data_IF_453796857763
#
_entry.id   IF_453796857763
#
_cell.length_a   1.000
_cell.length_b   1.000
_cell.length_c   1.000
_cell.angle_alpha   90.00
_cell.angle_beta   90.00
_cell.angle_gamma   90.00
#
_symmetry.space_group_name_H-M   'P 1'
#
loop_
_entity.id
_entity.type
_entity.pdbx_description
1 polymer ?
2 non-polymer ?
3 water ?
#
# COMPACT_ATOMS: atom_id res chain seq x y z
N UNK A 2 -1.87 -5.06 14.69
CA UNK A 2 -3.19 -5.24 14.00
C UNK A 2 -3.55 -3.93 13.27
N UNK A 3 -2.66 -3.48 12.39
CA UNK A 3 -2.83 -2.19 11.68
C UNK A 3 -4.08 -2.17 10.81
N UNK A 5 -6.89 -4.06 11.18
CA UNK A 5 -8.10 -4.12 12.00
C UNK A 5 -8.42 -2.72 12.54
N UNK A 6 -7.39 -1.89 12.74
CA UNK A 6 -7.57 -0.53 13.31
C UNK A 6 -8.14 0.45 12.26
N UNK A 7 -8.16 0.07 10.98
CA UNK A 7 -8.71 0.97 9.93
C UNK A 7 -10.23 0.81 9.95
N UNK A 8 -10.94 1.85 10.37
CA UNK A 8 -12.41 1.70 10.54
C UNK A 8 -13.20 2.14 9.31
N UNK A 9 -12.59 2.84 8.36
CA UNK A 9 -13.31 3.11 7.09
C UNK A 9 -12.30 3.11 5.94
N UNK A 10 -12.75 2.58 4.83
CA UNK A 10 -11.93 2.44 3.61
C UNK A 10 -12.62 3.19 2.47
N UNK A 11 -11.86 4.07 1.82
CA UNK A 11 -12.35 4.74 0.60
C UNK A 11 -12.07 3.81 -0.59
N UNK A 12 -13.12 3.42 -1.30
CA UNK A 12 -13.00 2.53 -2.48
C UNK A 12 -13.28 3.35 -3.73
N UNK A 13 -12.28 3.51 -4.58
CA UNK A 13 -12.48 4.26 -5.84
C UNK A 13 -13.11 3.29 -6.85
N UNK A 14 -14.32 3.62 -7.28
CA UNK A 14 -15.12 2.79 -8.23
C UNK A 14 -15.02 3.40 -9.63
N UNK A 15 -14.62 2.61 -10.61
CA UNK A 15 -14.57 3.05 -12.01
C UNK A 15 -15.91 2.72 -12.67
N UNK A 16 -16.47 3.66 -13.47
CA UNK A 16 -17.72 3.35 -14.18
C UNK A 16 -17.64 2.52 -15.47
N UNK A 17 -16.48 2.50 -16.15
CA UNK A 17 -16.44 1.93 -17.53
C UNK A 17 -15.39 0.83 -17.73
N UNK A 18 -14.74 0.34 -16.68
CA UNK A 18 -13.71 -0.72 -16.84
C UNK A 18 -14.36 -2.10 -16.67
N UNK A 19 -13.72 -3.17 -17.15
CA UNK A 19 -14.30 -4.53 -17.05
C UNK A 19 -13.81 -5.28 -15.81
N UNK A 20 -12.89 -4.67 -15.06
CA UNK A 20 -12.45 -5.26 -13.78
C UNK A 20 -12.89 -4.31 -12.66
N UNK A 21 -13.10 -4.87 -11.47
CA UNK A 21 -13.46 -4.10 -10.29
C UNK A 21 -12.63 -4.57 -9.13
N UNK A 22 -11.30 -4.51 -9.27
CA UNK A 22 -10.46 -5.11 -8.19
C UNK A 22 -10.48 -4.23 -6.94
N UNK A 23 -10.69 -2.92 -7.05
CA UNK A 23 -10.67 -2.11 -5.80
C UNK A 23 -11.76 -2.61 -4.85
N UNK A 24 -12.97 -2.82 -5.36
CA UNK A 24 -14.06 -3.30 -4.48
C UNK A 24 -13.80 -4.74 -4.04
N UNK A 25 -13.21 -5.58 -4.90
CA UNK A 25 -12.93 -6.98 -4.46
C UNK A 25 -11.96 -6.96 -3.27
N UNK A 26 -10.88 -6.19 -3.35
CA UNK A 26 -9.95 -6.16 -2.20
C UNK A 26 -10.67 -5.58 -0.97
N UNK A 27 -11.49 -4.55 -1.16
CA UNK A 27 -12.20 -3.93 -0.02
C UNK A 27 -13.13 -4.95 0.65
N UNK A 28 -13.82 -5.76 -0.16
CA UNK A 28 -14.74 -6.80 0.41
C UNK A 28 -13.93 -7.83 1.19
N UNK A 29 -12.75 -8.21 0.69
CA UNK A 29 -11.96 -9.23 1.41
C UNK A 29 -11.52 -8.66 2.75
N UNK A 30 -10.99 -7.44 2.74
CA UNK A 30 -10.48 -6.82 4.00
C UNK A 30 -11.65 -6.63 4.98
N UNK A 31 -12.72 -5.97 4.52
CA UNK A 31 -13.82 -5.61 5.44
C UNK A 31 -14.60 -6.86 5.89
N UNK A 32 -14.51 -7.94 5.11
CA UNK A 32 -15.19 -9.19 5.53
C UNK A 32 -14.60 -9.71 6.82
N UNK A 33 -13.33 -9.38 7.08
CA UNK A 33 -12.60 -9.79 8.31
C UNK A 33 -12.60 -8.63 9.33
N UNK A 34 -12.29 -7.41 8.91
CA UNK A 34 -12.12 -6.30 9.88
C UNK A 34 -13.43 -5.57 10.23
N UNK A 35 -14.50 -5.84 9.49
CA UNK A 35 -15.83 -5.19 9.68
C UNK A 35 -15.72 -3.67 9.52
N UNK A 36 -14.71 -3.23 8.75
CA UNK A 36 -14.51 -1.79 8.42
C UNK A 36 -15.66 -1.30 7.55
N UNK A 37 -15.92 0.00 7.63
CA UNK A 37 -16.94 0.64 6.78
C UNK A 37 -16.34 0.83 5.38
N UNK A 38 -17.16 0.67 4.35
CA UNK A 38 -16.74 0.93 2.95
C UNK A 38 -17.45 2.18 2.45
N UNK A 39 -16.68 3.17 2.00
CA UNK A 39 -17.25 4.36 1.31
C UNK A 39 -16.88 4.25 -0.16
N UNK A 40 -17.89 4.06 -1.01
CA UNK A 40 -17.67 3.90 -2.46
C UNK A 40 -17.75 5.26 -3.15
N UNK A 41 -16.73 5.60 -3.91
CA UNK A 41 -16.68 6.92 -4.57
C UNK A 41 -16.54 6.76 -6.08
N UNK A 42 -17.41 7.44 -6.83
CA UNK A 42 -17.22 7.59 -8.29
C UNK A 42 -16.81 9.04 -8.54
N UNK A 43 -15.68 9.22 -9.22
CA UNK A 43 -15.15 10.57 -9.52
C UNK A 43 -15.55 10.95 -10.95
N UNK A 44 -16.65 11.69 -11.08
CA UNK A 44 -17.15 12.08 -12.42
C UNK A 44 -18.19 13.19 -12.25
N UNK A 45 -18.26 14.08 -13.21
CA UNK A 45 -19.28 15.17 -13.18
C UNK A 45 -20.47 14.83 -14.08
N UNK A 46 -20.24 14.25 -15.27
CA UNK A 46 -21.34 14.23 -16.27
C UNK A 46 -22.49 13.27 -15.96
N UNK A 47 -22.22 11.96 -15.95
CA UNK A 47 -23.36 11.00 -15.84
C UNK A 47 -23.84 10.89 -14.39
N UNK A 48 -25.14 10.68 -14.21
CA UNK A 48 -25.75 10.49 -12.88
C UNK A 48 -25.62 9.00 -12.52
N UNK A 49 -24.67 8.67 -11.64
CA UNK A 49 -24.45 7.26 -11.25
C UNK A 49 -25.20 6.91 -9.96
N UNK A 50 -26.13 7.77 -9.52
CA UNK A 50 -26.82 7.60 -8.21
C UNK A 50 -27.56 6.25 -8.14
N UNK A 51 -28.33 5.91 -9.17
CA UNK A 51 -29.12 4.65 -9.10
C UNK A 51 -28.19 3.44 -9.01
N UNK A 52 -27.14 3.42 -9.84
CA UNK A 52 -26.20 2.29 -9.85
C UNK A 52 -25.46 2.20 -8.51
N UNK A 53 -25.09 3.35 -7.94
CA UNK A 53 -24.40 3.31 -6.62
C UNK A 53 -25.36 2.78 -5.54
N UNK A 54 -26.62 3.22 -5.59
CA UNK A 54 -27.61 2.73 -4.60
C UNK A 54 -27.76 1.21 -4.71
N UNK A 55 -27.87 0.70 -5.94
CA UNK A 55 -28.07 -0.76 -6.16
C UNK A 55 -26.85 -1.51 -5.61
N UNK A 56 -25.65 -1.03 -5.91
CA UNK A 56 -24.40 -1.66 -5.42
C UNK A 56 -24.36 -1.63 -3.88
N UNK A 57 -24.66 -0.49 -3.26
CA UNK A 57 -24.67 -0.39 -1.79
C UNK A 57 -25.70 -1.37 -1.20
N UNK A 58 -26.88 -1.48 -1.80
CA UNK A 58 -27.94 -2.40 -1.28
C UNK A 58 -27.43 -3.84 -1.29
N UNK A 59 -26.77 -4.24 -2.37
CA UNK A 59 -26.28 -5.63 -2.50
C UNK A 59 -25.22 -5.90 -1.42
N UNK A 60 -24.33 -4.93 -1.19
CA UNK A 60 -23.25 -5.12 -0.19
C UNK A 60 -23.85 -5.13 1.22
N UNK A 61 -24.84 -4.29 1.50
CA UNK A 61 -25.44 -4.30 2.86
C UNK A 61 -26.12 -5.65 3.11
N UNK A 62 -26.73 -6.25 2.08
CA UNK A 62 -27.39 -7.58 2.22
C UNK A 62 -26.32 -8.64 2.55
N UNK A 63 -25.07 -8.41 2.12
CA UNK A 63 -23.93 -9.33 2.38
C UNK A 63 -23.31 -9.04 3.77
N UNK A 64 -23.80 -8.03 4.49
CA UNK A 64 -23.32 -7.74 5.87
C UNK A 64 -22.35 -6.57 5.98
N UNK A 65 -22.08 -5.87 4.88
CA UNK A 65 -21.11 -4.75 4.94
C UNK A 65 -21.82 -3.46 5.36
N UNK A 66 -21.06 -2.61 6.05
CA UNK A 66 -21.45 -1.21 6.34
C UNK A 66 -20.98 -0.39 5.14
N UNK A 67 -21.90 0.28 4.44
CA UNK A 67 -21.55 0.96 3.16
C UNK A 67 -22.21 2.33 3.04
N UNK A 68 -21.46 3.28 2.50
CA UNK A 68 -21.97 4.60 2.06
C UNK A 68 -21.41 4.83 0.66
N UNK A 69 -22.04 5.72 -0.09
CA UNK A 69 -21.61 5.99 -1.48
C UNK A 69 -21.68 7.48 -1.76
N UNK A 70 -20.92 7.89 -2.76
CA UNK A 70 -21.00 9.28 -3.22
C UNK A 70 -20.40 9.40 -4.62
N UNK A 71 -20.90 10.37 -5.36
CA UNK A 71 -20.32 10.77 -6.64
C UNK A 71 -19.86 12.22 -6.46
N UNK A 72 -18.63 12.52 -6.86
CA UNK A 72 -18.08 13.86 -6.67
C UNK A 72 -17.09 14.19 -7.78
N UNK A 73 -16.80 15.47 -7.92
CA UNK A 73 -15.77 15.92 -8.88
C UNK A 73 -15.34 17.32 -8.53
N UNK A 74 -14.07 17.49 -8.20
CA UNK A 74 -13.56 18.88 -8.12
C UNK A 74 -12.08 18.90 -8.54
N UNK A 75 -11.84 19.61 -9.65
CA UNK A 75 -10.50 19.95 -10.18
C UNK A 75 -9.82 18.77 -10.87
N UNK A 76 -9.59 17.67 -10.14
CA UNK A 76 -8.86 16.53 -10.73
C UNK A 76 -9.26 15.24 -10.04
N UNK A 77 -8.83 14.12 -10.61
CA UNK A 77 -9.16 12.81 -10.03
C UNK A 77 -8.49 12.67 -8.66
N UNK A 78 -7.19 12.92 -8.56
CA UNK A 78 -6.55 12.71 -7.23
C UNK A 78 -7.10 13.70 -6.20
N UNK A 79 -7.41 14.94 -6.59
CA UNK A 79 -7.94 15.90 -5.60
C UNK A 79 -9.34 15.47 -5.14
N UNK A 80 -10.14 14.93 -6.05
CA UNK A 80 -11.50 14.46 -5.67
C UNK A 80 -11.38 13.31 -4.65
N UNK A 81 -10.46 12.39 -4.92
CA UNK A 81 -10.24 11.24 -4.00
C UNK A 81 -9.77 11.74 -2.62
N UNK A 82 -8.76 12.61 -2.59
CA UNK A 82 -8.26 13.08 -1.27
C UNK A 82 -9.33 13.89 -0.56
N UNK A 83 -10.10 14.72 -1.27
CA UNK A 83 -11.16 15.49 -0.59
C UNK A 83 -12.18 14.52 0.03
N UNK A 84 -12.47 13.43 -0.66
CA UNK A 84 -13.45 12.45 -0.10
C UNK A 84 -12.87 11.75 1.12
N UNK A 85 -11.58 11.39 1.05
CA UNK A 85 -10.90 10.76 2.22
C UNK A 85 -10.99 11.72 3.42
N UNK A 86 -10.81 13.01 3.19
CA UNK A 86 -10.87 14.00 4.29
C UNK A 86 -12.30 14.10 4.85
N UNK A 87 -13.29 14.18 3.97
CA UNK A 87 -14.69 14.34 4.39
C UNK A 87 -15.17 13.12 5.19
N UNK A 88 -14.77 11.93 4.78
CA UNK A 88 -15.28 10.67 5.38
C UNK A 88 -14.33 10.14 6.46
N UNK A 89 -13.14 10.72 6.60
CA UNK A 89 -12.20 10.26 7.64
C UNK A 89 -11.65 8.86 7.37
N UNK A 90 -11.49 8.48 6.12
CA UNK A 90 -11.03 7.11 5.80
C UNK A 90 -9.54 6.93 6.13
N UNK A 91 -9.18 5.72 6.57
CA UNK A 91 -7.81 5.36 6.95
C UNK A 91 -7.07 4.59 5.88
N UNK A 92 -7.72 4.32 4.74
CA UNK A 92 -7.11 3.60 3.61
C UNK A 92 -7.85 4.04 2.36
N UNK A 93 -7.11 4.24 1.29
CA UNK A 93 -7.68 4.45 -0.07
C UNK A 93 -7.31 3.23 -0.91
N UNK A 94 -8.29 2.64 -1.58
CA UNK A 94 -8.02 1.51 -2.52
C UNK A 94 -8.38 2.00 -3.92
N UNK A 95 -7.42 1.92 -4.84
CA UNK A 95 -7.66 2.32 -6.23
C UNK A 95 -6.98 1.31 -7.16
N UNK A 96 -7.67 0.95 -8.23
CA UNK A 96 -7.06 0.04 -9.22
C UNK A 96 -6.24 0.85 -10.23
N UNK A 97 -5.08 0.30 -10.56
CA UNK A 97 -4.18 0.86 -11.58
C UNK A 97 -4.65 0.47 -12.98
N UNK A 98 -4.82 1.47 -13.84
CA UNK A 98 -5.15 1.28 -15.27
C UNK A 98 -4.08 2.01 -16.07
N UNK A 99 -3.10 1.29 -16.68
CA UNK A 99 -2.02 1.94 -17.41
C UNK A 99 -2.48 2.67 -18.68
N UNK A 100 -1.77 3.75 -19.02
CA UNK A 100 -2.08 4.56 -20.24
C UNK A 100 -1.60 3.84 -21.50
N UNK A 101 -0.52 3.05 -21.39
CA UNK A 101 0.09 2.38 -22.57
C UNK A 101 0.11 0.87 -22.34
N UNK A 102 -0.55 0.06 -23.19
CA UNK A 102 -0.54 -1.40 -23.04
C UNK A 102 0.85 -2.02 -23.21
N UNK A 103 1.83 -1.27 -23.74
CA UNK A 103 3.22 -1.78 -23.92
C UNK A 103 4.07 -1.41 -22.70
N UNK A 104 3.52 -0.59 -21.79
CA UNK A 104 4.19 -0.16 -20.52
C UNK A 104 3.16 -0.37 -19.40
N UNK A 105 2.70 -1.61 -19.25
CA UNK A 105 1.57 -1.96 -18.36
C UNK A 105 1.84 -1.69 -16.86
N UNK A 106 3.10 -1.64 -16.41
CA UNK A 106 3.36 -1.48 -14.96
C UNK A 106 3.50 -0.01 -14.53
N UNK A 107 3.61 0.91 -15.51
CA UNK A 107 3.83 2.36 -15.22
C UNK A 107 2.57 3.00 -14.66
N UNK A 108 2.66 3.63 -13.48
CA UNK A 108 1.48 4.33 -12.92
C UNK A 108 1.23 5.61 -13.72
N UNK A 109 -0.03 6.05 -13.75
CA UNK A 109 -0.36 7.30 -14.48
C UNK A 109 0.12 8.51 -13.69
N UNK A 110 0.33 9.67 -14.34
CA UNK A 110 0.69 10.88 -13.61
C UNK A 110 -0.31 11.21 -12.50
N UNK A 111 -1.60 10.98 -12.74
CA UNK A 111 -2.60 11.32 -11.67
C UNK A 111 -2.44 10.33 -10.50
N UNK A 112 -2.17 9.05 -10.80
CA UNK A 112 -1.90 8.05 -9.72
C UNK A 112 -0.73 8.53 -8.87
N UNK A 113 0.30 9.07 -9.51
CA UNK A 113 1.48 9.55 -8.76
C UNK A 113 1.10 10.73 -7.86
N UNK A 114 0.22 11.63 -8.32
CA UNK A 114 -0.18 12.77 -7.45
C UNK A 114 -0.99 12.24 -6.27
N UNK A 115 -1.83 11.22 -6.50
CA UNK A 115 -2.59 10.62 -5.38
C UNK A 115 -1.60 10.05 -4.36
N UNK A 116 -0.62 9.28 -4.84
CA UNK A 116 0.34 8.67 -3.88
C UNK A 116 1.18 9.72 -3.15
N UNK A 117 1.52 10.81 -3.83
CA UNK A 117 2.34 11.88 -3.23
C UNK A 117 1.57 12.55 -2.09
N UNK A 118 0.31 12.91 -2.34
CA UNK A 118 -0.43 13.79 -1.40
C UNK A 118 -1.38 13.06 -0.45
N UNK A 119 -1.64 11.77 -0.66
CA UNK A 119 -2.62 11.11 0.23
C UNK A 119 -2.09 11.08 1.66
N UNK A 120 -2.87 11.56 2.66
CA UNK A 120 -2.42 11.55 4.04
C UNK A 120 -2.81 10.28 4.80
N UNK A 121 -2.72 9.15 4.10
CA UNK A 121 -3.08 7.85 4.66
C UNK A 121 -2.49 6.78 3.77
N UNK A 122 -2.49 5.50 4.21
CA UNK A 122 -2.09 4.39 3.36
C UNK A 122 -2.92 4.34 2.07
N UNK A 123 -2.24 4.01 0.97
CA UNK A 123 -2.92 3.83 -0.34
C UNK A 123 -2.58 2.43 -0.86
N UNK A 124 -3.61 1.66 -1.18
CA UNK A 124 -3.46 0.35 -1.84
C UNK A 124 -3.76 0.54 -3.32
N UNK A 126 -4.07 -1.37 -6.61
CA UNK A 126 -4.19 -2.75 -7.07
C UNK A 126 -3.65 -2.85 -8.49
N UNK A 127 -2.76 -3.81 -8.73
CA UNK A 127 -2.10 -3.94 -10.06
C UNK A 127 -2.31 -5.32 -10.67
N UNK A 128 -2.84 -6.28 -9.92
CA UNK A 128 -3.04 -7.65 -10.45
C UNK A 128 -4.48 -8.07 -10.18
N UNK A 129 -5.01 -8.96 -11.02
CA UNK A 129 -6.37 -9.50 -10.81
C UNK A 129 -6.29 -10.79 -9.98
N UNK A 130 -5.08 -11.28 -9.69
CA UNK A 130 -4.96 -12.52 -8.90
C UNK A 130 -5.60 -12.32 -7.53
N UNK A 131 -6.33 -13.32 -6.99
CA UNK A 131 -6.88 -13.20 -5.64
C UNK A 131 -5.76 -13.15 -4.59
N UNK A 132 -6.01 -12.46 -3.49
CA UNK A 132 -5.01 -12.47 -2.39
C UNK A 132 -5.00 -13.81 -1.66
N UNK A 133 -6.16 -14.46 -1.54
CA UNK A 133 -6.31 -15.66 -0.70
C UNK A 133 -5.28 -16.71 -1.10
N UNK A 134 -4.52 -17.16 -0.11
CA UNK A 134 -3.51 -18.21 -0.33
C UNK A 134 -2.24 -17.73 -0.99
N UNK A 135 -2.10 -16.43 -1.26
CA UNK A 135 -0.89 -15.96 -1.97
C UNK A 135 0.27 -15.65 -1.05
N UNK A 136 1.22 -14.88 -1.57
CA UNK A 136 2.42 -14.45 -0.80
C UNK A 136 2.42 -12.93 -0.66
N UNK A 137 2.62 -12.46 0.56
CA UNK A 137 2.68 -11.02 0.91
C UNK A 137 4.14 -10.68 1.17
N UNK A 138 4.64 -9.63 0.51
CA UNK A 138 6.06 -9.25 0.65
C UNK A 138 6.15 -7.88 1.34
N UNK A 139 6.92 -7.81 2.42
CA UNK A 139 7.21 -6.54 3.11
C UNK A 139 8.62 -6.10 2.74
N UNK A 140 8.82 -4.83 2.37
CA UNK A 140 10.15 -4.31 2.02
C UNK A 140 10.66 -3.41 3.14
N UNK A 141 11.81 -3.76 3.71
CA UNK A 141 12.45 -2.96 4.79
C UNK A 141 13.95 -2.85 4.50
N UNK A 142 14.65 -2.09 5.34
CA UNK A 142 16.14 -2.05 5.30
C UNK A 142 16.60 -2.27 6.75
N UNK A 143 16.86 -3.53 7.10
CA UNK A 143 17.23 -3.87 8.51
C UNK A 143 18.54 -3.17 8.91
N UNK A 144 19.31 -2.65 7.94
CA UNK A 144 20.57 -1.94 8.22
C UNK A 144 20.36 -0.57 8.87
N UNK A 145 19.12 -0.11 9.06
CA UNK A 145 18.88 1.21 9.69
C UNK A 145 17.83 1.07 10.80
N UNK A 146 18.20 1.39 12.04
CA UNK A 146 17.26 1.27 13.19
C UNK A 146 17.12 2.59 13.94
N UNK A 147 17.22 3.75 13.25
CA UNK A 147 16.99 5.05 13.94
C UNK A 147 15.48 5.14 14.21
N UNK A 148 15.06 6.08 15.07
CA UNK A 148 13.64 6.17 15.47
C UNK A 148 12.68 6.19 14.28
N UNK A 149 13.05 6.92 13.23
CA UNK A 149 12.17 7.07 12.04
C UNK A 149 12.06 5.75 11.27
N UNK A 150 13.18 5.05 11.06
CA UNK A 150 13.09 3.76 10.33
C UNK A 150 12.45 2.69 11.22
N UNK A 151 12.71 2.70 12.52
CA UNK A 151 12.07 1.69 13.41
C UNK A 151 10.54 1.79 13.31
N UNK A 152 10.02 3.02 13.36
CA UNK A 152 8.56 3.27 13.29
C UNK A 152 8.01 2.83 11.93
N UNK A 153 8.67 3.26 10.84
CA UNK A 153 8.20 2.94 9.47
C UNK A 153 8.23 1.41 9.28
N UNK A 154 9.33 0.76 9.67
CA UNK A 154 9.41 -0.72 9.51
C UNK A 154 8.33 -1.40 10.35
N UNK A 155 8.08 -0.93 11.57
CA UNK A 155 7.03 -1.55 12.41
C UNK A 155 5.68 -1.44 11.67
N UNK A 156 5.43 -0.31 11.01
CA UNK A 156 4.14 -0.14 10.30
C UNK A 156 4.06 -1.03 9.07
N UNK A 157 5.17 -1.13 8.34
CA UNK A 157 5.20 -2.00 7.14
C UNK A 157 4.93 -3.45 7.55
N UNK A 158 5.56 -3.90 8.64
CA UNK A 158 5.35 -5.31 9.10
C UNK A 158 3.95 -5.48 9.68
N UNK A 159 3.45 -4.50 10.43
CA UNK A 159 2.10 -4.67 11.02
C UNK A 159 1.06 -4.82 9.91
N UNK A 160 1.16 -3.99 8.88
CA UNK A 160 0.15 -4.05 7.79
C UNK A 160 0.34 -5.34 6.98
N UNK A 161 1.59 -5.70 6.67
CA UNK A 161 1.83 -6.92 5.87
C UNK A 161 1.36 -8.18 6.60
N UNK A 162 1.60 -8.24 7.91
CA UNK A 162 1.17 -9.38 8.75
C UNK A 162 -0.36 -9.43 8.83
N UNK A 163 -1.02 -8.28 9.02
CA UNK A 163 -2.50 -8.31 9.07
C UNK A 163 -3.06 -8.78 7.73
N UNK A 164 -2.43 -8.38 6.63
CA UNK A 164 -2.93 -8.79 5.29
C UNK A 164 -2.72 -10.30 5.15
N UNK A 165 -1.56 -10.80 5.53
CA UNK A 165 -1.31 -12.26 5.41
C UNK A 165 -2.37 -13.02 6.22
N UNK A 166 -2.72 -12.53 7.40
CA UNK A 166 -3.72 -13.23 8.22
C UNK A 166 -5.10 -13.20 7.60
N UNK A 167 -5.54 -12.03 7.12
CA UNK A 167 -6.94 -11.94 6.62
C UNK A 167 -7.07 -12.67 5.28
N UNK A 168 -5.98 -12.77 4.52
CA UNK A 168 -6.02 -13.45 3.20
C UNK A 168 -5.61 -14.93 3.30
N UNK A 169 -5.27 -15.42 4.50
CA UNK A 169 -4.77 -16.81 4.66
C UNK A 169 -3.64 -17.00 3.65
N UNK A 170 -2.66 -16.10 3.74
CA UNK A 170 -1.49 -16.01 2.85
C UNK A 170 -0.22 -16.14 3.70
N UNK A 171 0.92 -16.26 3.05
CA UNK A 171 2.20 -16.34 3.79
C UNK A 171 2.92 -15.00 3.67
N UNK A 172 3.67 -14.68 4.70
CA UNK A 172 4.43 -13.40 4.81
C UNK A 172 5.91 -13.64 4.55
N UNK A 173 6.50 -12.75 3.76
CA UNK A 173 7.92 -12.77 3.34
C UNK A 173 8.47 -11.35 3.51
N UNK A 174 9.76 -11.23 3.75
CA UNK A 174 10.41 -9.90 3.93
C UNK A 174 11.64 -9.80 3.03
N UNK A 175 11.79 -8.68 2.35
CA UNK A 175 13.02 -8.38 1.54
C UNK A 175 13.71 -7.18 2.22
N UNK A 176 14.97 -7.40 2.57
CA UNK A 176 15.84 -6.33 3.11
C UNK A 176 16.94 -6.11 2.09
N UNK A 177 16.94 -4.95 1.46
CA UNK A 177 17.96 -4.61 0.45
C UNK A 177 18.82 -3.51 1.03
N UNK A 178 20.07 -3.86 1.30
CA UNK A 178 21.08 -2.95 1.90
C UNK A 178 22.11 -2.59 0.84
N UNK A 179 22.44 -1.29 0.64
CA UNK A 179 23.43 -0.90 -0.36
C UNK A 179 24.79 -1.61 -0.16
N UNK A 180 25.47 -1.92 -1.26
CA UNK A 180 26.80 -2.60 -1.22
C UNK A 180 27.81 -1.69 -0.52
N UNK A 181 28.58 -2.19 0.48
CA UNK A 181 29.60 -1.39 1.15
C UNK A 181 30.70 -0.91 0.18
N UNK A 192 38.45 -4.77 7.78
CA UNK A 192 37.47 -3.89 8.46
C UNK A 192 36.08 -4.10 7.84
N UNK A 193 36.02 -4.44 6.55
CA UNK A 193 34.73 -4.68 5.85
C UNK A 193 34.00 -5.85 6.52
N UNK A 194 34.76 -6.79 7.10
CA UNK A 194 34.20 -7.98 7.80
C UNK A 194 33.65 -7.57 9.17
N UNK A 195 34.20 -6.50 9.76
CA UNK A 195 33.78 -6.01 11.11
C UNK A 195 32.50 -5.18 10.98
N UNK A 196 32.43 -4.27 10.00
CA UNK A 196 31.21 -3.43 9.78
C UNK A 196 30.05 -4.36 9.39
N UNK A 197 30.40 -5.48 8.73
CA UNK A 197 29.42 -6.52 8.33
C UNK A 197 28.87 -7.18 9.60
N UNK A 198 29.68 -7.21 10.68
CA UNK A 198 29.23 -7.79 11.97
C UNK A 198 28.12 -6.93 12.58
N UNK A 199 28.26 -5.59 12.53
CA UNK A 199 27.22 -4.67 13.05
C UNK A 199 25.92 -4.89 12.25
N UNK A 200 26.04 -5.06 10.94
CA UNK A 200 24.85 -5.33 10.08
C UNK A 200 24.28 -6.72 10.40
N UNK A 201 25.14 -7.75 10.51
CA UNK A 201 24.61 -9.10 10.84
C UNK A 201 23.91 -9.02 12.21
N UNK A 202 24.44 -8.20 13.13
CA UNK A 202 23.83 -8.04 14.47
C UNK A 202 22.43 -7.44 14.32
N UNK A 203 22.31 -6.34 13.55
CA UNK A 203 21.00 -5.69 13.31
C UNK A 203 20.03 -6.72 12.70
N UNK A 204 20.55 -7.54 11.80
CA UNK A 204 19.70 -8.53 11.09
C UNK A 204 19.22 -9.63 12.05
N UNK A 205 20.11 -10.18 12.88
CA UNK A 205 19.69 -11.24 13.83
C UNK A 205 18.71 -10.67 14.86
N UNK A 206 18.91 -9.44 15.30
CA UNK A 206 17.98 -8.81 16.27
C UNK A 206 16.60 -8.65 15.61
N UNK A 207 16.58 -8.16 14.36
CA UNK A 207 15.31 -7.99 13.63
C UNK A 207 14.57 -9.32 13.51
N UNK A 208 15.31 -10.39 13.23
CA UNK A 208 14.71 -11.73 13.05
C UNK A 208 14.06 -12.23 14.34
N UNK A 209 14.71 -12.01 15.49
CA UNK A 209 14.12 -12.43 16.78
C UNK A 209 12.94 -11.52 17.15
N UNK A 210 13.12 -10.22 17.01
CA UNK A 210 12.06 -9.25 17.38
C UNK A 210 10.78 -9.58 16.62
N UNK A 211 10.92 -9.85 15.33
CA UNK A 211 9.73 -10.05 14.47
C UNK A 211 9.41 -11.54 14.20
N UNK A 212 10.18 -12.45 14.77
CA UNK A 212 9.85 -13.89 14.63
C UNK A 212 9.82 -14.38 13.20
N UNK A 213 10.85 -14.05 12.42
CA UNK A 213 10.94 -14.54 11.03
C UNK A 213 11.91 -15.71 10.91
N UNK A 214 11.51 -16.69 10.10
CA UNK A 214 12.38 -17.84 9.78
C UNK A 214 13.44 -17.38 8.79
N UNK A 215 14.50 -18.16 8.61
CA UNK A 215 15.52 -17.82 7.58
C UNK A 215 14.86 -17.82 6.20
N UNK A 216 13.88 -18.71 6.00
CA UNK A 216 13.18 -18.93 4.69
C UNK A 216 12.25 -17.75 4.36
N UNK A 217 11.78 -17.01 5.37
CA UNK A 217 10.92 -15.81 5.21
C UNK A 217 11.72 -14.53 4.98
N UNK A 218 12.94 -14.46 5.51
CA UNK A 218 13.73 -13.20 5.47
C UNK A 218 14.78 -13.29 4.35
N UNK A 219 14.61 -12.45 3.33
CA UNK A 219 15.53 -12.35 2.18
C UNK A 219 16.48 -11.18 2.45
N UNK A 220 17.72 -11.50 2.86
CA UNK A 220 18.74 -10.45 3.15
C UNK A 220 19.64 -10.39 1.92
N UNK A 221 19.53 -9.29 1.18
CA UNK A 221 20.23 -9.14 -0.13
C UNK A 221 21.06 -7.85 -0.14
N UNK A 222 22.20 -7.90 -0.82
CA UNK A 222 23.05 -6.70 -0.97
C UNK A 222 22.90 -6.21 -2.41
N UNK A 223 22.69 -4.91 -2.58
CA UNK A 223 22.57 -4.35 -3.92
C UNK A 223 21.51 -3.25 -3.94
N UNK A 224 21.18 -2.72 -5.13
CA UNK A 224 20.20 -1.63 -5.24
C UNK A 224 18.78 -2.06 -4.85
N UNK A 225 18.16 -1.40 -3.86
CA UNK A 225 16.80 -1.78 -3.41
C UNK A 225 15.80 -1.64 -4.55
N UNK A 226 16.02 -0.68 -5.45
CA UNK A 226 15.09 -0.44 -6.57
C UNK A 226 15.05 -1.65 -7.51
N UNK A 227 16.08 -2.50 -7.53
CA UNK A 227 15.96 -3.72 -8.41
C UNK A 227 15.76 -4.95 -7.52
N UNK A 228 16.25 -4.91 -6.28
CA UNK A 228 16.14 -6.13 -5.43
C UNK A 228 14.69 -6.36 -5.00
N UNK A 229 13.94 -5.30 -4.70
CA UNK A 229 12.53 -5.46 -4.22
C UNK A 229 11.72 -6.10 -5.35
N UNK A 230 11.72 -5.56 -6.59
CA UNK A 230 10.96 -6.23 -7.65
C UNK A 230 11.46 -7.65 -7.97
N UNK A 231 12.76 -7.90 -7.87
CA UNK A 231 13.23 -9.28 -8.18
C UNK A 231 12.61 -10.27 -7.19
N UNK A 232 12.60 -9.90 -5.91
CA UNK A 232 12.05 -10.83 -4.90
C UNK A 232 10.55 -10.98 -5.12
N UNK A 233 9.85 -9.89 -5.41
CA UNK A 233 8.40 -9.99 -5.66
C UNK A 233 8.15 -10.94 -6.83
N UNK A 234 8.95 -10.83 -7.88
CA UNK A 234 8.73 -11.66 -9.07
C UNK A 234 9.03 -13.13 -8.75
N UNK A 235 10.14 -13.39 -8.05
CA UNK A 235 10.54 -14.79 -7.73
C UNK A 235 9.47 -15.45 -6.84
N UNK A 236 8.90 -14.71 -5.90
CA UNK A 236 7.85 -15.24 -4.99
C UNK A 236 6.47 -15.20 -5.66
N UNK A 237 6.35 -14.54 -6.81
CA UNK A 237 5.02 -14.29 -7.42
C UNK A 237 4.15 -13.59 -6.36
N UNK A 238 4.72 -12.62 -5.63
CA UNK A 238 3.97 -11.93 -4.56
C UNK A 238 2.70 -11.30 -5.15
N UNK A 239 1.61 -11.35 -4.38
CA UNK A 239 0.32 -10.75 -4.83
C UNK A 239 0.17 -9.35 -4.21
N UNK A 240 0.84 -9.08 -3.08
CA UNK A 240 0.86 -7.73 -2.45
C UNK A 240 2.29 -7.47 -1.99
N UNK A 241 2.79 -6.26 -2.26
CA UNK A 241 4.07 -5.78 -1.69
C UNK A 241 3.73 -4.55 -0.85
N UNK A 242 4.25 -4.51 0.37
CA UNK A 242 4.06 -3.37 1.29
C UNK A 242 5.38 -2.62 1.35
N UNK A 243 5.34 -1.32 1.04
CA UNK A 243 6.55 -0.48 1.03
C UNK A 243 6.29 0.81 1.80
N UNK A 244 7.38 1.44 2.21
CA UNK A 244 7.33 2.78 2.81
C UNK A 244 8.05 3.76 1.92
N UNK A 245 7.60 5.01 1.91
CA UNK A 245 8.28 6.10 1.24
C UNK A 245 9.52 6.50 2.06
N UNK A 246 10.33 7.40 1.52
CA UNK A 246 11.62 7.76 2.17
C UNK A 246 11.37 8.43 3.53
N UNK A 247 12.26 8.20 4.50
CA UNK A 247 12.04 8.69 5.88
C UNK A 247 11.99 10.21 5.93
N UNK A 248 12.79 10.87 5.08
CA UNK A 248 12.81 12.36 5.04
C UNK A 248 12.70 12.77 3.58
N UNK A 249 11.96 13.86 3.33
CA UNK A 249 11.73 14.27 1.93
C UNK A 249 13.02 14.72 1.24
N UNK A 250 13.06 14.51 -0.06
CA UNK A 250 14.13 15.05 -0.90
C UNK A 250 13.83 16.50 -1.26
N UNK A 251 14.69 17.11 -2.06
CA UNK A 251 14.53 18.54 -2.45
C UNK A 251 13.21 18.79 -3.18
N UNK A 252 12.67 19.99 -3.02
CA UNK A 252 11.50 20.43 -3.83
C UNK A 252 10.29 19.51 -3.64
N UNK A 253 10.08 19.00 -2.43
CA UNK A 253 8.89 18.20 -2.10
C UNK A 253 8.93 16.77 -2.64
N UNK A 254 10.13 16.25 -2.92
CA UNK A 254 10.24 14.87 -3.46
C UNK A 254 10.13 13.88 -2.29
N UNK A 255 8.92 13.62 -1.84
CA UNK A 255 8.71 12.82 -0.60
C UNK A 255 8.54 11.32 -0.88
N UNK A 256 8.38 10.91 -2.13
CA UNK A 256 8.23 9.44 -2.38
C UNK A 256 9.63 8.77 -2.31
N UNK A 257 10.61 9.37 -2.96
CA UNK A 257 11.97 8.83 -2.99
C UNK A 257 12.21 7.95 -4.20
N UNK A 258 13.48 7.79 -4.59
CA UNK A 258 13.79 7.01 -5.82
C UNK A 258 13.40 5.54 -5.68
N UNK A 259 13.66 4.92 -4.54
CA UNK A 259 13.36 3.46 -4.46
C UNK A 259 11.87 3.23 -4.70
N UNK A 260 11.03 3.95 -3.95
CA UNK A 260 9.57 3.73 -4.10
C UNK A 260 9.12 4.13 -5.51
N UNK A 261 9.70 5.18 -6.10
CA UNK A 261 9.29 5.58 -7.47
C UNK A 261 9.53 4.43 -8.45
N UNK A 262 10.73 3.87 -8.42
CA UNK A 262 11.07 2.77 -9.37
C UNK A 262 10.22 1.53 -9.06
N UNK A 263 10.15 1.13 -7.80
CA UNK A 263 9.39 -0.10 -7.44
C UNK A 263 7.91 0.03 -7.84
N UNK A 264 7.29 1.17 -7.57
CA UNK A 264 5.85 1.33 -7.87
C UNK A 264 5.57 1.23 -9.38
N UNK A 265 6.54 1.63 -10.20
CA UNK A 265 6.39 1.60 -11.68
C UNK A 265 6.85 0.25 -12.26
N UNK A 266 7.29 -0.69 -11.41
CA UNK A 266 7.86 -1.98 -11.89
C UNK A 266 7.06 -3.17 -11.35
N UNK A 267 6.61 -3.10 -10.11
CA UNK A 267 5.93 -4.27 -9.51
C UNK A 267 4.68 -4.65 -10.29
N UNK A 268 4.43 -5.96 -10.34
CA UNK A 268 3.20 -6.53 -10.94
C UNK A 268 2.22 -6.90 -9.82
N UNK A 269 2.68 -6.93 -8.57
CA UNK A 269 1.82 -7.16 -7.40
C UNK A 269 1.01 -5.90 -7.10
N UNK A 270 -0.07 -6.07 -6.34
CA UNK A 270 -0.68 -4.88 -5.72
C UNK A 270 0.40 -4.24 -4.83
N UNK A 271 0.28 -2.96 -4.56
CA UNK A 271 1.27 -2.26 -3.71
C UNK A 271 0.53 -1.45 -2.64
N UNK A 272 0.87 -1.70 -1.38
CA UNK A 272 0.38 -0.87 -0.26
C UNK A 272 1.49 0.11 0.07
N UNK A 273 1.21 1.39 -0.07
CA UNK A 273 2.22 2.47 0.13
C UNK A 273 1.96 3.17 1.46
N UNK A 274 2.92 3.07 2.37
CA UNK A 274 2.88 3.70 3.69
C UNK A 274 3.87 4.88 3.71
N UNK A 275 3.59 5.86 4.55
CA UNK A 275 4.49 7.01 4.71
C UNK A 275 4.88 7.16 6.17
N UNK A 276 6.03 7.79 6.45
CA UNK A 276 6.43 8.06 7.83
C UNK A 276 5.36 8.90 8.55
N UNK A 277 5.23 8.69 9.85
CA UNK A 277 4.22 9.43 10.65
C UNK A 277 4.37 10.96 10.50
N UNK A 278 5.60 11.47 10.50
CA UNK A 278 5.87 12.94 10.40
C UNK A 278 5.40 13.47 9.03
N UNK A 279 5.54 12.65 7.98
CA UNK A 279 5.11 13.04 6.61
C UNK A 279 3.58 13.01 6.55
N UNK A 280 2.97 11.97 7.10
CA UNK A 280 1.48 11.90 7.16
C UNK A 280 0.92 13.14 7.86
N UNK A 281 1.50 13.53 9.00
CA UNK A 281 1.01 14.69 9.75
C UNK A 281 1.06 15.95 8.87
N UNK A 282 2.16 16.15 8.14
CA UNK A 282 2.29 17.35 7.27
C UNK A 282 1.29 17.26 6.11
N UNK A 283 1.08 16.07 5.54
CA UNK A 283 0.13 15.92 4.42
C UNK A 283 -1.31 16.11 4.92
N UNK A 284 -1.60 15.70 6.15
CA UNK A 284 -2.96 15.92 6.73
C UNK A 284 -3.22 17.43 6.80
N UNK A 285 -2.22 18.21 7.23
CA UNK A 285 -2.36 19.68 7.29
C UNK A 285 -2.61 20.24 5.87
N UNK A 286 -1.84 19.78 4.87
CA UNK A 286 -2.04 20.29 3.48
C UNK A 286 -3.43 19.91 2.96
N UNK A 287 -3.90 18.70 3.26
CA UNK A 287 -5.20 18.21 2.74
C UNK A 287 -6.37 18.90 3.44
N UNK A 288 -6.15 19.42 4.65
CA UNK A 288 -7.22 20.03 5.48
C UNK A 288 -7.34 21.54 5.21
N UNK A 289 -6.54 22.08 4.29
CA UNK A 289 -6.63 23.52 3.95
C UNK A 289 -7.92 23.79 3.18
#
# INVERSE_FOLDING_TARGET
SNAXQAIRSILVVIEPDQLEGLALKRAQLIAGVTQSHLHLLVCEKRRDHSAALNDLAQELREEGYSVSTNQAWKDSLHQTIIAEQQAEGCGLIIKQHFPDNPLKKAILTPDDWKLLRFAPCPVLXTKTARPWTGGKILAAVDVGNNDGEHRSLHAGIISHAYDIAGLAKATLHVISAHPSPXLSSADPTFQLSETIEARYREACRTFQAEYGFSDEQLHIEEGPADVLIPRTAQKLDAVVTVIGTVARTGLSGALIGNTAEVVLDTLESDVLVLKPDDIIAHLEELASK
#
